data_IF_366809317715
#
_entry.id   IF_366809317715
#
_cell.length_a   1.000
_cell.length_b   1.000
_cell.length_c   1.000
_cell.angle_alpha   90.00
_cell.angle_beta   90.00
_cell.angle_gamma   90.00
#
_symmetry.space_group_name_H-M   'P 1'
#
loop_
_entity.id
_entity.type
_entity.pdbx_description
1 polymer ?
#
# COMPACT_ATOMS: atom_id res chain seq x y z
N UNK A 1 15.02 -18.04 -16.19
CA UNK A 1 14.56 -17.28 -14.70
C UNK A 1 13.44 -18.73 -13.80
N UNK A 2 13.76 -19.11 -13.05
CA UNK A 2 13.10 -20.22 -12.01
C UNK A 2 11.80 -20.00 -12.37
N UNK A 3 11.18 -20.94 -12.42
CA UNK A 3 9.58 -21.17 -11.98
C UNK A 3 9.48 -20.64 -10.41
N UNK A 4 8.99 -19.70 -9.93
CA UNK A 4 8.49 -19.65 -8.64
C UNK A 4 7.18 -20.45 -8.88
N UNK A 5 6.87 -21.05 -7.68
CA UNK A 5 5.25 -21.34 -7.82
C UNK A 5 4.50 -20.34 -6.93
N UNK A 6 3.48 -19.91 -7.92
CA UNK A 6 2.48 -18.70 -7.51
C UNK A 6 2.17 -19.15 -5.68
N UNK A 7 1.60 -20.42 -5.45
CA UNK A 7 1.13 -21.27 -4.74
C UNK A 7 2.04 -22.14 -4.01
N UNK A 8 1.91 -22.90 -3.05
CA UNK A 8 2.24 -24.15 -2.25
C UNK A 8 1.80 -24.86 -1.37
N UNK A 9 1.17 -26.00 -0.98
CA UNK A 9 0.41 -26.33 -0.53
C UNK A 9 -0.01 -28.02 -0.37
N UNK A 10 -1.18 -28.10 0.02
CA UNK A 10 -1.53 -29.59 0.32
C UNK A 10 -2.69 -29.79 -0.25
N UNK A 11 -3.39 -31.02 -0.89
CA UNK A 11 -4.57 -31.23 -1.28
C UNK A 11 -5.06 -32.71 -0.26
N UNK A 12 -5.72 -32.45 0.86
CA UNK A 12 -6.50 -33.64 0.79
C UNK A 12 -7.39 -34.45 0.29
N UNK A 13 -7.62 -35.57 0.35
CA UNK A 13 -8.86 -36.07 -0.11
C UNK A 13 -8.81 -37.76 0.35
N UNK A 14 -9.95 -37.58 1.36
CA UNK A 14 -10.28 -38.48 2.73
C UNK A 14 -8.98 -38.21 3.34
N UNK A 15 -7.91 -39.61 3.66
CA UNK A 15 -7.04 -39.77 4.02
C UNK A 15 -5.50 -40.13 3.82
N UNK A 16 -5.77 -39.30 2.27
CA UNK A 16 -4.31 -39.31 1.34
C UNK A 16 -4.11 -37.81 1.12
N UNK A 17 -3.00 -36.84 1.68
CA UNK A 17 -2.57 -35.72 1.22
C UNK A 17 -1.61 -35.84 0.07
N UNK A 18 -2.07 -35.11 -0.98
CA UNK A 18 -1.13 -34.68 -2.32
C UNK A 18 -0.53 -33.01 -1.64
N UNK A 19 1.02 -32.91 -1.96
CA UNK A 19 1.73 -31.85 -2.08
C UNK A 19 1.34 -31.75 -3.58
N UNK A 20 0.90 -29.81 -3.45
CA UNK A 20 0.81 -29.51 -4.77
C UNK A 20 1.47 -27.88 -5.08
N UNK A 21 1.90 -27.62 -5.96
CA UNK A 21 2.12 -26.37 -6.38
C UNK A 21 1.70 -25.37 -7.43
N UNK A 22 0.92 -24.54 -7.38
CA UNK A 22 0.31 -24.53 -8.49
C UNK A 22 1.30 -23.14 -9.25
N UNK A 23 1.25 -23.31 -10.69
CA UNK A 23 2.37 -21.81 -10.93
C UNK A 23 0.63 -21.35 -12.56
N UNK A 24 1.25 -20.11 -12.55
CA UNK A 24 0.67 -19.13 -14.00
C UNK A 24 0.43 -19.82 -15.04
N UNK A 25 -0.44 -20.35 -15.46
CA UNK A 25 -0.92 -20.75 -16.97
C UNK A 25 -0.47 -19.71 -18.05
N UNK A 26 -0.79 -18.50 -17.93
CA UNK A 26 0.55 -17.39 -18.93
C UNK A 26 1.39 -16.63 -18.15
N UNK A 27 2.67 -16.70 -18.53
CA UNK A 27 2.93 -15.50 -17.97
C UNK A 27 2.67 -14.64 -18.95
N UNK A 28 2.59 -13.16 -17.48
CA UNK A 28 2.30 -11.97 -18.05
C UNK A 28 3.78 -11.27 -18.38
N UNK A 29 4.46 -11.35 -19.39
CA UNK A 29 6.06 -11.39 -19.76
C UNK A 29 6.48 -9.83 -19.00
N UNK A 30 7.79 -10.52 -18.56
CA UNK A 30 8.20 -9.80 -18.04
C UNK A 30 8.07 -8.27 -17.99
N UNK A 31 7.40 -7.98 -17.00
CA UNK A 31 6.81 -6.40 -17.68
C UNK A 31 7.56 -5.81 -17.02
N UNK A 32 8.54 -4.80 -18.32
CA UNK A 32 9.51 -3.76 -18.13
C UNK A 32 8.67 -2.69 -17.08
N UNK A 33 9.20 -2.58 -15.85
CA UNK A 33 9.16 -1.26 -15.02
C UNK A 33 9.71 -0.54 -15.28
N UNK A 34 9.22 0.45 -15.72
CA UNK A 34 9.61 1.65 -16.06
C UNK A 34 9.79 2.32 -14.43
N UNK A 35 11.20 2.60 -14.02
CA UNK A 35 11.76 3.68 -13.20
C UNK A 35 11.26 5.14 -13.55
N UNK A 36 10.60 5.95 -13.09
CA UNK A 36 10.97 7.75 -13.34
C UNK A 36 12.33 7.83 -12.49
N UNK A 37 12.79 8.62 -14.17
CA UNK A 37 14.27 8.89 -13.66
C UNK A 37 14.30 10.77 -14.14
N UNK A 38 14.94 11.25 -13.12
CA UNK A 38 15.12 12.46 -12.97
C UNK A 38 16.22 13.37 -14.47
N UNK A 39 15.86 13.46 -15.24
CA UNK A 39 16.34 13.87 -16.34
C UNK A 39 17.57 14.37 -16.50
N UNK A 40 17.80 15.65 -15.80
CA UNK A 40 19.25 16.69 -15.98
C UNK A 40 20.32 15.44 -14.59
N UNK A 41 19.21 14.61 -13.84
CA UNK A 41 20.78 13.87 -12.68
C UNK A 41 21.13 12.66 -13.33
N UNK A 42 20.15 11.65 -14.00
CA UNK A 42 20.02 10.69 -14.13
C UNK A 42 19.62 9.71 -13.06
N UNK A 43 19.19 10.07 -11.70
CA UNK A 43 18.94 9.39 -10.47
C UNK A 43 17.39 9.39 -10.65
N UNK A 44 16.86 8.22 -9.96
CA UNK A 44 16.00 7.32 -9.78
C UNK A 44 14.97 8.52 -9.02
N UNK A 45 13.26 8.76 -9.07
CA UNK A 45 13.25 9.71 -8.50
C UNK A 45 12.51 8.67 -7.08
N UNK A 46 12.75 9.13 -5.54
CA UNK A 46 12.25 9.06 -4.38
C UNK A 46 11.38 9.70 -4.08
N UNK A 47 9.88 9.16 -3.73
CA UNK A 47 8.68 9.88 -3.38
C UNK A 47 9.12 9.82 -1.60
N UNK A 48 8.78 11.05 -0.60
CA UNK A 48 8.30 11.28 0.54
C UNK A 48 7.36 11.82 0.91
N UNK A 49 6.38 12.05 2.02
CA UNK A 49 5.58 12.56 2.32
C UNK A 49 5.73 13.33 3.17
N UNK A 50 5.27 14.86 2.70
CA UNK A 50 5.82 15.60 4.05
C UNK A 50 4.77 16.75 4.28
N UNK A 51 4.83 17.12 5.47
CA UNK A 51 3.77 17.96 5.68
C UNK A 51 4.17 19.26 5.95
N UNK A 52 3.92 20.27 5.48
CA UNK A 52 4.89 21.94 5.70
C UNK A 52 4.48 22.30 7.01
N UNK A 53 5.91 22.72 6.88
CA UNK A 53 6.33 23.63 8.16
C UNK A 53 7.34 22.32 9.18
N UNK A 54 6.55 20.98 9.34
CA UNK A 54 6.93 19.97 9.76
C UNK A 54 8.26 18.88 9.17
N UNK A 55 8.24 18.78 7.79
CA UNK A 55 9.13 17.99 7.03
C UNK A 55 8.42 16.44 6.56
N UNK A 56 9.51 15.44 6.58
CA UNK A 56 8.34 14.17 6.89
C UNK A 56 8.68 13.84 7.33
N UNK A 57 7.01 12.92 7.26
CA UNK A 57 6.74 12.10 7.91
C UNK A 57 6.57 10.83 7.91
N UNK A 58 6.49 9.63 9.18
CA UNK A 58 6.99 8.72 9.10
C UNK A 58 5.13 8.03 8.65
N UNK A 59 4.93 6.81 7.62
CA UNK A 59 3.58 6.55 7.20
C UNK A 59 2.85 6.33 8.43
N UNK A 60 3.02 6.03 9.76
CA UNK A 60 2.21 5.35 10.76
C UNK A 60 1.77 6.55 11.24
N UNK A 61 2.05 8.04 10.99
CA UNK A 61 2.00 9.49 11.43
C UNK A 61 0.32 9.36 10.46
N UNK A 62 0.23 9.25 9.71
CA UNK A 62 -0.27 9.55 8.35
C UNK A 62 -1.87 9.02 8.64
N UNK A 63 -2.90 9.69 9.19
CA UNK A 63 -4.44 9.29 9.69
C UNK A 63 -5.19 9.87 8.24
N UNK A 64 -5.92 9.09 7.81
CA UNK A 64 -6.95 9.21 6.74
C UNK A 64 -7.82 10.05 7.29
N UNK A 65 -8.53 11.19 6.82
CA UNK A 65 -9.66 11.64 7.03
C UNK A 65 -10.75 11.93 5.79
N UNK A 66 -11.85 12.28 6.15
CA UNK A 66 -12.63 13.27 5.29
C UNK A 66 -12.78 14.98 5.34
N UNK A 67 -13.25 15.85 4.86
CA UNK A 67 -13.65 16.94 4.89
C UNK A 67 -14.74 17.24 4.84
N UNK A 68 -15.55 17.74 6.24
CA UNK A 68 -17.34 17.67 6.24
C UNK A 68 -17.68 19.30 6.03
N UNK A 69 -16.42 20.17 5.83
CA UNK A 69 -16.92 21.55 5.80
C UNK A 69 -15.34 22.30 6.02
N UNK A 70 -14.97 23.31 5.39
CA UNK A 70 -14.05 24.11 5.64
C UNK A 70 -12.89 24.05 6.37
N UNK A 71 -12.05 23.21 5.87
CA UNK A 71 -10.79 23.26 7.58
C UNK A 71 -11.29 22.11 8.86
N UNK A 72 -12.00 21.47 8.73
CA UNK A 72 -13.37 20.25 9.17
C UNK A 72 -12.98 19.39 8.75
N UNK A 73 -12.22 18.16 9.32
CA UNK A 73 -12.02 16.92 9.00
C UNK A 73 -12.24 15.57 9.88
N UNK A 74 -13.00 15.08 9.29
CA UNK A 74 -13.55 13.39 10.45
C UNK A 74 -12.35 12.57 10.12
N UNK A 75 -11.42 12.35 10.86
CA UNK A 75 -10.44 11.49 11.19
C UNK A 75 -11.47 9.88 11.24
N UNK A 76 -10.53 8.78 10.09
CA UNK A 76 -10.55 7.92 10.09
C UNK A 76 -9.35 6.98 10.95
N UNK A 77 -9.75 5.97 11.83
CA UNK A 77 -8.68 5.26 12.50
C UNK A 77 -8.49 4.23 11.63
N UNK A 78 -7.08 3.23 11.63
CA UNK A 78 -6.81 2.62 10.16
C UNK A 78 -6.62 0.81 11.37
N UNK A 79 -7.83 0.77 11.68
CA UNK A 79 -8.32 -0.79 12.46
C UNK A 79 -9.66 -0.81 12.86
N UNK A 80 -10.38 -1.66 12.40
CA UNK A 80 -12.03 -1.65 12.86
C UNK A 80 -12.68 -1.20 14.13
N UNK A 81 -13.63 0.00 13.73
CA UNK A 81 -14.38 0.45 14.78
C UNK A 81 -14.78 1.68 14.44
N UNK A 82 -15.98 1.95 14.07
CA UNK A 82 -16.36 3.69 13.79
C UNK A 82 -16.62 3.87 15.49
N UNK A 83 -15.64 4.54 16.08
CA UNK A 83 -16.04 5.00 17.26
C UNK A 83 -16.23 6.40 16.94
N UNK A 84 -17.06 7.50 17.54
CA UNK A 84 -17.73 8.75 16.46
C UNK A 84 -16.70 9.72 17.39
N UNK A 85 -16.47 10.46 16.33
CA UNK A 85 -16.36 11.58 15.50
C UNK A 85 -15.08 12.40 16.72
N UNK A 86 -13.89 12.22 16.15
CA UNK A 86 -13.14 13.02 16.53
C UNK A 86 -12.94 13.79 15.60
N UNK A 87 -13.67 14.96 15.68
CA UNK A 87 -13.42 16.68 14.78
C UNK A 87 -12.39 17.23 15.03
N UNK A 88 -11.20 17.13 14.76
CA UNK A 88 -10.18 17.58 14.77
C UNK A 88 -10.25 18.85 13.83
N UNK A 89 -9.99 20.08 14.03
CA UNK A 89 -10.20 21.83 13.61
C UNK A 89 -8.53 21.30 12.96
N UNK A 90 -8.26 21.73 11.56
CA UNK A 90 -7.02 21.25 10.76
C UNK A 90 -7.18 23.00 9.91
N UNK A 91 -6.92 24.14 10.47
CA UNK A 91 -6.06 25.27 10.01
C UNK A 91 -5.21 25.14 9.31
N UNK A 92 -5.61 25.10 8.42
CA UNK A 92 -4.75 25.05 7.04
C UNK A 92 -3.76 26.28 6.79
N UNK A 93 -3.26 26.79 7.51
CA UNK A 93 -2.28 27.75 7.67
C UNK A 93 -0.73 27.87 7.36
#
# INVERSE_FOLDING_TARGET
>A
MAARAYWQGQIRLALVSIPVEIYPATKSGAAVSFRQIHEPSGKPIKYEKVVTGVGPVDPDEILKGYEVSKGNYVLLLRGDNYDGRLSGNYDGR
#
